data_IF_813165232383
#
_entry.id   IF_813165232383
#
_cell.length_a   1.000
_cell.length_b   1.000
_cell.length_c   1.000
_cell.angle_alpha   90.00
_cell.angle_beta   90.00
_cell.angle_gamma   90.00
#
_symmetry.space_group_name_H-M   'P 1'
#
loop_
_entity.id
_entity.type
_entity.pdbx_description
1 polymer ?
#
# COMPACT_ATOMS: atom_id res chain seq x y z
N UNK A 1 1.93 13.76 83.84
CA UNK A 1 2.03 14.62 83.31
C UNK A 1 1.81 14.91 81.53
N UNK A 2 0.98 15.26 81.42
CA UNK A 2 0.27 15.26 80.37
C UNK A 2 1.01 16.11 79.11
N UNK A 3 1.02 15.66 78.08
CA UNK A 3 1.60 16.57 76.90
C UNK A 3 0.29 16.56 75.97
N UNK A 4 -0.70 17.08 75.43
CA UNK A 4 -1.90 16.90 74.33
C UNK A 4 -1.47 18.04 73.81
N UNK A 5 -1.32 18.09 72.34
CA UNK A 5 -1.63 18.83 71.21
C UNK A 5 -2.20 17.86 69.92
N UNK A 6 -3.49 17.47 70.09
CA UNK A 6 -3.92 17.03 69.21
C UNK A 6 -4.64 18.93 68.43
N UNK A 7 -4.78 18.78 67.15
CA UNK A 7 -5.39 18.47 66.02
C UNK A 7 -5.44 19.13 64.49
N UNK A 8 -5.74 18.46 63.83
CA UNK A 8 -5.93 18.64 62.68
C UNK A 8 -4.96 18.12 61.52
N UNK A 9 -5.34 17.16 60.36
CA UNK A 9 -7.12 16.60 60.02
C UNK A 9 -7.70 16.16 58.71
N UNK A 10 -7.61 15.17 58.42
CA UNK A 10 -7.63 14.77 56.95
C UNK A 10 -7.66 15.31 55.59
N UNK A 11 -7.70 14.55 54.49
CA UNK A 11 -7.73 13.32 54.33
C UNK A 11 -7.09 12.67 52.65
N UNK A 12 -6.65 11.61 52.50
CA UNK A 12 -6.45 11.26 50.96
C UNK A 12 -7.37 10.53 50.88
N UNK A 13 -7.52 10.95 48.80
CA UNK A 13 -7.21 9.25 48.15
C UNK A 13 -6.59 9.73 47.04
N UNK A 14 -4.97 9.56 46.60
CA UNK A 14 -4.89 8.05 46.30
C UNK A 14 -5.54 8.28 44.60
N UNK A 15 -4.48 9.24 43.86
CA UNK A 15 -4.48 8.82 41.93
C UNK A 15 -3.92 8.46 41.68
N UNK A 16 -3.53 7.24 41.15
CA UNK A 16 -2.71 6.73 40.59
C UNK A 16 -3.02 6.86 39.19
N UNK A 17 -2.37 6.32 37.97
CA UNK A 17 -2.24 6.69 36.79
C UNK A 17 -2.58 8.16 35.75
N UNK A 18 -1.44 8.64 35.97
CA UNK A 18 -0.76 9.48 34.84
C UNK A 18 -0.24 9.03 33.94
N UNK A 19 -0.66 9.03 32.24
CA UNK A 19 -0.21 8.96 31.00
C UNK A 19 0.24 7.83 30.46
N UNK A 20 -0.55 6.79 30.12
CA UNK A 20 -0.17 5.44 29.15
C UNK A 20 -0.89 6.29 27.69
N UNK A 21 -0.28 6.98 27.20
CA UNK A 21 -0.65 7.93 25.71
C UNK A 21 0.99 7.86 24.82
N UNK A 22 1.01 6.46 24.23
CA UNK A 22 2.24 6.91 23.23
C UNK A 22 1.52 5.76 22.21
N UNK A 23 0.71 6.20 21.03
CA UNK A 23 -0.05 5.74 19.92
C UNK A 23 1.41 5.62 19.42
N UNK A 24 2.17 5.49 18.86
CA UNK A 24 3.16 5.28 17.93
C UNK A 24 3.01 5.12 16.93
N UNK A 25 2.30 6.34 16.29
CA UNK A 25 1.55 5.41 14.91
C UNK A 25 2.44 4.70 13.64
N UNK A 26 2.21 3.24 13.41
CA UNK A 26 2.73 2.47 12.49
C UNK A 26 2.53 2.81 11.43
N UNK A 27 3.34 4.03 10.89
CA UNK A 27 3.10 4.32 9.44
C UNK A 27 3.64 2.58 8.61
N UNK A 28 2.83 1.50 8.47
CA UNK A 28 3.16 0.93 7.29
C UNK A 28 3.17 1.55 5.85
N UNK A 29 5.12 1.55 5.44
CA UNK A 29 5.34 2.05 4.08
C UNK A 29 4.83 0.64 3.37
N UNK A 30 3.80 0.63 3.06
CA UNK A 30 3.06 -0.08 2.02
C UNK A 30 4.68 0.02 0.51
N UNK A 31 5.60 -0.45 1.09
CA UNK A 31 6.81 -0.42 -0.27
C UNK A 31 5.86 -1.87 -0.78
N UNK A 32 5.57 -1.28 -2.09
CA UNK A 32 5.31 -2.06 -3.55
C UNK A 32 6.41 -3.32 -3.62
N UNK A 33 5.97 -4.54 -2.95
CA UNK A 33 6.70 -5.68 -3.36
C UNK A 33 7.24 -5.87 -4.24
N UNK A 34 8.22 -5.68 -4.77
CA UNK A 34 8.88 -6.74 -6.39
C UNK A 34 9.07 -8.23 -5.73
N UNK A 35 8.43 -8.44 -5.40
CA UNK A 35 8.75 -9.76 -5.15
C UNK A 35 7.74 -10.94 -5.68
N UNK A 36 6.95 -10.59 -6.53
CA UNK A 36 5.94 -10.77 -7.57
C UNK A 36 6.94 -10.64 -9.21
N UNK A 37 7.63 -10.49 -9.24
CA UNK A 37 9.03 -10.20 -10.75
C UNK A 37 9.70 -11.40 -10.85
N UNK A 38 9.95 -11.66 -11.78
CA UNK A 38 10.65 -12.39 -12.30
C UNK A 38 12.69 -12.02 -12.19
N UNK A 39 13.44 -12.50 -11.52
CA UNK A 39 14.85 -12.06 -10.85
C UNK A 39 14.87 -11.58 -12.56
N UNK A 40 15.84 -10.31 -12.21
CA UNK A 40 16.06 -8.83 -12.97
C UNK A 40 15.47 -8.05 -13.70
N UNK A 41 14.09 -8.75 -13.35
CA UNK A 41 12.98 -7.42 -13.74
C UNK A 41 12.60 -6.45 -12.82
N UNK A 42 12.68 -5.33 -13.08
CA UNK A 42 12.52 -3.98 -12.78
C UNK A 42 11.27 -3.35 -12.41
N UNK A 43 10.43 -2.87 -11.80
CA UNK A 43 9.53 -1.67 -12.00
C UNK A 43 9.68 -0.46 -11.96
N UNK A 44 9.04 0.58 -12.76
CA UNK A 44 8.97 1.93 -13.04
C UNK A 44 7.89 2.50 -13.20
N UNK A 45 6.87 3.40 -12.26
CA UNK A 45 6.23 4.05 -12.49
C UNK A 45 5.80 4.64 -13.69
N UNK A 46 4.78 4.92 -14.22
CA UNK A 46 4.68 5.61 -15.39
C UNK A 46 3.02 5.96 -14.89
N UNK A 47 2.94 7.26 -15.46
CA UNK A 47 0.99 7.70 -15.58
C UNK A 47 0.23 6.54 -16.44
N UNK A 48 -0.69 6.09 -15.96
CA UNK A 48 -1.63 5.18 -17.11
C UNK A 48 -1.83 5.97 -18.04
N UNK A 49 -1.94 7.05 -18.40
CA UNK A 49 -2.26 7.06 -19.46
C UNK A 49 -0.70 7.56 -21.08
N UNK A 50 0.24 7.13 -20.46
CA UNK A 50 1.89 6.62 -20.78
C UNK A 50 1.60 5.58 -21.30
N UNK A 51 0.66 4.80 -20.59
CA UNK A 51 0.64 2.74 -20.99
C UNK A 51 -0.28 3.15 -22.68
N UNK A 52 0.49 1.94 -23.88
CA UNK A 52 -0.11 2.31 -25.17
C UNK A 52 -1.37 2.07 -25.13
N UNK A 53 -2.42 2.17 -25.80
CA UNK A 53 -3.97 2.45 -26.26
C UNK A 53 -4.19 1.05 -26.04
N UNK A 54 -3.53 0.33 -27.06
CA UNK A 54 -3.83 -0.85 -27.61
C UNK A 54 -3.82 -1.82 -25.99
N UNK A 55 -2.63 -1.99 -25.31
CA UNK A 55 -2.72 -2.73 -24.00
C UNK A 55 -3.33 -2.14 -23.33
N UNK A 56 -3.98 -0.56 -22.66
CA UNK A 56 -4.73 -0.56 -21.92
C UNK A 56 -6.40 -0.90 -22.41
N UNK A 57 -6.22 -0.98 -23.84
CA UNK A 57 -7.64 -1.66 -24.05
C UNK A 57 -7.80 -3.30 -23.66
N UNK A 58 -6.35 -4.05 -24.18
CA UNK A 58 -6.42 -4.94 -23.60
C UNK A 58 -6.81 -5.67 -22.55
N UNK A 59 -5.94 -4.65 -21.16
CA UNK A 59 -6.33 -4.64 -20.00
C UNK A 59 -7.68 -5.03 -19.76
N UNK A 60 -8.19 -3.44 -20.48
CA UNK A 60 -9.96 -3.77 -19.54
C UNK A 60 -10.56 -4.60 -20.44
N UNK A 61 -10.40 -5.32 -21.52
CA UNK A 61 -10.92 -6.62 -21.94
C UNK A 61 -11.03 -7.56 -21.55
N UNK A 62 -10.23 -7.79 -20.80
CA UNK A 62 -9.52 -8.75 -19.69
C UNK A 62 -10.20 -8.63 -18.51
N UNK A 63 -10.26 -7.85 -17.79
CA UNK A 63 -10.84 -7.34 -16.88
C UNK A 63 -11.80 -6.17 -16.93
N UNK A 64 -13.14 -7.03 -17.41
CA UNK A 64 -14.23 -5.93 -17.45
C UNK A 64 -14.72 -5.02 -15.93
N UNK A 65 -14.96 -4.17 -15.68
CA UNK A 65 -15.39 -3.79 -14.72
C UNK A 65 -14.54 -2.68 -13.44
N UNK A 66 -13.04 -3.16 -14.08
CA UNK A 66 -12.06 -2.67 -13.11
C UNK A 66 -11.55 -1.34 -13.96
N UNK A 67 -11.36 -0.11 -12.86
CA UNK A 67 -11.18 1.07 -13.12
C UNK A 67 -9.53 1.33 -13.06
N UNK A 68 -9.07 0.90 -14.25
CA UNK A 68 -7.86 0.86 -14.20
C UNK A 68 -6.92 2.95 -14.43
N UNK A 69 -6.33 2.67 -13.38
CA UNK A 69 -5.40 4.15 -12.93
C UNK A 69 -4.38 4.39 -12.95
N UNK A 70 -3.26 3.11 -12.65
CA UNK A 70 -2.24 2.99 -12.61
C UNK A 70 -1.25 2.17 -13.45
N UNK A 71 0.05 2.34 -13.95
CA UNK A 71 0.68 1.76 -15.06
C UNK A 71 2.40 1.78 -14.30
N UNK A 72 2.83 0.80 -14.63
CA UNK A 72 4.62 0.96 -14.41
C UNK A 72 4.96 -0.19 -15.92
N UNK A 73 6.06 0.31 -16.45
CA UNK A 73 6.95 -0.31 -17.00
C UNK A 73 7.78 -1.56 -16.61
N UNK A 74 7.87 -2.56 -16.65
CA UNK A 74 8.56 -3.75 -16.29
C UNK A 74 9.90 -3.83 -17.45
N UNK A 75 10.61 -3.59 -16.83
CA UNK A 75 12.50 -3.38 -17.33
C UNK A 75 13.44 -4.68 -17.55
N UNK A 76 13.56 -5.50 -18.20
CA UNK A 76 14.45 -6.14 -17.96
C UNK A 76 16.08 -6.18 -17.30
N UNK A 77 17.17 -7.12 -17.31
CA UNK A 77 18.10 -6.53 -16.70
C UNK A 77 19.26 -5.89 -17.26
N UNK A 78 18.90 -5.28 -18.68
CA UNK A 78 19.60 -4.20 -19.54
C UNK A 78 18.76 -2.83 -19.51
N UNK A 79 17.82 -3.51 -19.08
CA UNK A 79 16.72 -1.66 -18.74
C UNK A 79 15.65 -1.73 -20.13
N UNK A 80 15.45 -2.68 -20.85
CA UNK A 80 14.66 -2.97 -21.96
C UNK A 80 13.08 -3.03 -21.54
N UNK A 81 12.48 -2.73 -22.08
CA UNK A 81 11.56 -2.61 -21.63
C UNK A 81 10.77 -4.40 -22.01
N UNK A 82 10.28 -5.01 -21.05
CA UNK A 82 9.46 -6.05 -21.32
C UNK A 82 8.34 -6.31 -21.52
N UNK A 83 7.65 -5.58 -20.55
CA UNK A 83 6.16 -5.73 -19.94
C UNK A 83 5.76 -4.26 -19.56
N UNK A 84 4.02 -4.12 -19.49
CA UNK A 84 3.47 -3.05 -18.62
C UNK A 84 2.88 -4.10 -17.78
N UNK A 85 2.55 -3.47 -16.49
CA UNK A 85 1.94 -3.88 -15.43
C UNK A 85 0.51 -2.71 -15.29
N UNK A 86 -0.18 -2.92 -15.37
CA UNK A 86 -1.76 -1.96 -15.22
C UNK A 86 -2.43 -2.20 -14.54
N UNK A 87 -2.83 -1.41 -13.21
CA UNK A 87 -3.60 -1.91 -12.43
C UNK A 87 -4.75 -0.90 -11.62
N UNK A 88 -5.90 -1.50 -11.30
CA UNK A 88 -6.94 -0.68 -10.92
C UNK A 88 -7.83 -1.41 -10.03
N UNK A 89 -9.30 -0.19 -9.36
CA UNK A 89 -9.66 -0.91 -8.35
C UNK A 89 -11.22 -1.36 -8.93
N UNK A 90 -11.60 -2.42 -8.71
CA UNK A 90 -13.07 -2.86 -8.89
C UNK A 90 -13.97 -2.44 -7.75
N UNK A 91 -15.25 -2.54 -8.09
CA UNK A 91 -16.66 -1.63 -6.96
C UNK A 91 -16.39 -2.43 -6.21
N UNK A 92 -15.73 -3.39 -5.19
CA UNK A 92 -15.68 -4.59 -3.95
C UNK A 92 -14.75 -3.70 -3.42
N UNK A 93 -13.96 -2.80 -4.22
CA UNK A 93 -12.59 -2.31 -3.33
C UNK A 93 -11.43 -3.10 -3.75
N UNK A 94 -11.56 -4.37 -4.32
CA UNK A 94 -10.17 -4.79 -4.40
C UNK A 94 -9.38 -4.67 -5.82
N UNK A 95 -8.07 -4.55 -5.44
CA UNK A 95 -7.49 -4.10 -6.49
C UNK A 95 -7.12 -5.45 -7.57
N UNK A 96 -7.03 -4.93 -8.78
CA UNK A 96 -6.68 -5.97 -9.97
C UNK A 96 -5.64 -5.58 -10.10
N UNK A 97 -4.74 -6.33 -10.85
CA UNK A 97 -3.70 -6.10 -11.33
C UNK A 97 -3.54 -6.93 -12.97
N UNK A 98 -3.04 -6.29 -14.15
CA UNK A 98 -3.10 -7.28 -15.28
C UNK A 98 -1.27 -6.70 -16.03
N UNK A 99 -0.82 -7.85 -16.51
CA UNK A 99 0.66 -7.32 -16.88
C UNK A 99 0.56 -8.09 -18.59
N UNK A 100 0.75 -7.36 -19.15
CA UNK A 100 0.50 -6.93 -20.76
C UNK A 100 1.78 -7.04 -21.42
N UNK A 101 2.47 -7.78 -22.23
CA UNK A 101 3.15 -7.41 -23.05
C UNK A 101 3.38 -6.76 -24.20
N UNK A 102 4.21 -6.27 -24.64
CA UNK A 102 4.31 -5.20 -25.49
C UNK A 102 3.57 -5.37 -26.68
N UNK A 103 3.58 -6.79 -27.32
CA UNK A 103 2.67 -7.19 -28.32
C UNK A 103 1.31 -7.23 -27.93
N UNK A 104 0.62 -7.02 -26.70
CA UNK A 104 -0.74 -6.89 -26.53
C UNK A 104 -1.05 -8.45 -25.39
N UNK A 105 -0.05 -9.60 -24.91
CA UNK A 105 -0.66 -10.50 -24.60
C UNK A 105 -0.80 -10.59 -23.55
N UNK A 106 -1.95 -10.95 -22.34
CA UNK A 106 -1.83 -11.30 -21.33
C UNK A 106 -0.94 -12.30 -20.52
N UNK A 107 -0.04 -11.79 -19.98
CA UNK A 107 1.13 -12.51 -19.23
C UNK A 107 0.84 -13.20 -18.20
N UNK A 108 -0.23 -12.04 -17.28
CA UNK A 108 -0.23 -12.45 -15.69
C UNK A 108 -1.32 -11.16 -15.08
N UNK A 109 -2.23 -11.84 -14.51
CA UNK A 109 -3.35 -10.91 -13.40
C UNK A 109 -3.85 -11.94 -12.71
N UNK A 110 -4.09 -10.54 -11.52
CA UNK A 110 -4.35 -10.86 -9.92
C UNK A 110 -6.05 -9.93 -9.88
#
# INVERSE_FOLDING_TARGET
MTIENAAGGRARPAGWLLGLALVAATMAAGCDNDADLPPGVTKKAIAFKKVPEALRAAAKKHSPGVDFQEGWENLDAQGKLHSYEIRGRQSNGKIREVRVSTSGEILESE
#
